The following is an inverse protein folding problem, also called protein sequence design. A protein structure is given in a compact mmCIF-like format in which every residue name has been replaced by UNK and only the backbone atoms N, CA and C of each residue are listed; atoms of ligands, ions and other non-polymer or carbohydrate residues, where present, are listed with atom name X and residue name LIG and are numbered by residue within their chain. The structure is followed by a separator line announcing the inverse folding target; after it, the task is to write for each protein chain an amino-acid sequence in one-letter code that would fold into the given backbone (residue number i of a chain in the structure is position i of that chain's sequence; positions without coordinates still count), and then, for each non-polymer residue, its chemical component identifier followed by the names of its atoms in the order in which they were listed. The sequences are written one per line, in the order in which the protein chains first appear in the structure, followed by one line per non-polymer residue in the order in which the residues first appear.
data_IF_408256307779
#
_entry.id   IF_408256307779
#
_cell.length_a   1.000
_cell.length_b   1.000
_cell.length_c   1.000
_cell.angle_alpha   90.00
_cell.angle_beta   90.00
_cell.angle_gamma   90.00
#
_symmetry.space_group_name_H-M   'P 1'
#
loop_
_entity.id
_entity.type
_entity.pdbx_description
1 polymer ?
#
# COMPACT_ATOMS: atom_id res chain seq x y z
N UNK A 1 -17.85 25.45 12.99
CA UNK A 1 -17.04 25.27 13.54
C UNK A 1 -16.83 24.04 13.75
N UNK A 2 -15.46 23.06 13.34
CA UNK A 2 -14.09 23.18 13.27
C UNK A 2 -13.59 22.32 11.87
N UNK A 3 -13.30 23.16 10.86
CA UNK A 3 -12.31 22.47 10.15
C UNK A 3 -11.54 21.85 10.78
N UNK A 4 -10.91 20.26 9.89
CA UNK A 4 -9.83 19.98 9.96
C UNK A 4 -8.80 19.95 8.64
N UNK A 5 -8.26 21.18 8.22
CA UNK A 5 -6.98 21.21 7.04
C UNK A 5 -6.22 20.09 7.26
N UNK A 6 -6.34 19.38 7.29
CA UNK A 6 -4.91 17.92 6.69
C UNK A 6 -4.89 18.86 5.52
N UNK A 7 -3.72 18.58 5.19
CA UNK A 7 -3.30 19.61 3.64
C UNK A 7 -3.70 18.12 2.32
N UNK A 8 -4.63 18.13 1.65
CA UNK A 8 -4.72 16.87 0.45
C UNK A 8 -3.73 17.39 -0.54
N UNK A 9 -2.87 17.31 -0.71
CA UNK A 9 -1.90 16.82 -1.88
C UNK A 9 -2.44 16.15 -2.26
N UNK A 10 -3.22 16.77 -3.35
CA UNK A 10 -4.53 16.10 -4.47
C UNK A 10 -2.72 16.46 -5.88
N UNK A 11 -2.66 15.15 -6.44
CA UNK A 11 -2.35 15.25 -7.71
C UNK A 11 -3.70 15.36 -8.55
N UNK A 12 -4.04 15.84 -9.16
CA UNK A 12 -5.35 16.06 -9.60
C UNK A 12 -6.24 14.73 -9.88
N UNK A 13 -7.07 14.19 -9.22
CA UNK A 13 -8.27 13.22 -9.06
C UNK A 13 -7.40 11.76 -8.55
N UNK A 14 -5.96 11.87 -7.95
CA UNK A 14 -5.53 10.99 -6.95
C UNK A 14 -5.64 11.31 -5.82
N UNK A 15 -6.30 10.27 -4.97
CA UNK A 15 -6.34 9.97 -3.09
C UNK A 15 -4.81 9.81 -2.97
N UNK A 16 -4.29 10.71 -2.28
CA UNK A 16 -2.81 10.05 -1.90
C UNK A 16 -3.16 9.15 -0.36
N UNK A 17 -3.11 7.98 -0.11
CA UNK A 17 -2.98 6.89 0.94
C UNK A 17 -1.87 7.07 1.66
N UNK A 18 -0.60 6.72 1.33
CA UNK A 18 0.54 7.29 1.56
C UNK A 18 1.58 7.59 1.36
N UNK A 19 3.10 8.04 1.39
CA UNK A 19 4.29 8.77 1.00
C UNK A 19 5.14 7.74 1.84
N UNK A 20 5.95 7.27 0.95
CA UNK A 20 7.23 6.87 1.13
C UNK A 20 8.46 7.43 0.52
N UNK A 21 9.22 8.72 1.05
CA UNK A 21 10.01 8.67 0.09
C UNK A 21 9.24 10.34 -1.07
N UNK A 22 10.07 9.94 -2.11
CA UNK A 22 9.72 10.42 -3.26
C UNK A 22 8.43 9.74 -4.03
N UNK A 23 8.18 8.96 -3.58
CA UNK A 23 7.15 8.11 -3.94
C UNK A 23 5.56 8.06 -3.03
N UNK A 24 4.23 8.62 -4.00
CA UNK A 24 3.11 8.38 -3.64
C UNK A 24 2.43 7.20 -4.01
N UNK A 25 1.23 7.34 -2.76
CA UNK A 25 1.08 5.42 -2.84
C UNK A 25 -0.60 6.01 -2.94
N UNK A 26 -1.90 5.97 -3.71
CA UNK A 26 -2.94 6.46 -4.03
C UNK A 26 -4.08 5.84 -4.60
N UNK A 27 -5.08 5.95 -4.46
CA UNK A 27 -6.42 5.64 -4.95
C UNK A 27 -6.82 6.36 -6.21
N UNK A 28 -6.95 5.69 -7.44
CA UNK A 28 -7.12 6.74 -8.53
C UNK A 28 -8.99 7.02 -8.87
N UNK A 29 -9.40 8.29 -8.90
CA UNK A 29 -10.80 8.46 -8.51
C UNK A 29 -11.58 8.81 -10.50
N UNK A 30 -10.16 9.49 -11.07
CA UNK A 30 -10.98 9.39 -12.61
C UNK A 30 -9.78 8.94 -13.21
N UNK A 31 -10.54 8.31 -14.92
CA UNK A 31 -10.13 8.17 -16.20
C UNK A 31 -9.00 9.53 -16.33
N UNK A 32 -9.38 10.79 -15.79
CA UNK A 32 -8.61 11.84 -15.90
C UNK A 32 -7.14 12.22 -15.64
N UNK A 33 -7.08 11.27 -14.28
CA UNK A 33 -6.21 11.19 -13.61
C UNK A 33 -5.09 10.23 -14.04
N UNK A 34 -5.70 9.55 -15.42
CA UNK A 34 -5.03 8.35 -16.00
C UNK A 34 -3.94 9.46 -17.07
N UNK A 35 -4.72 10.63 -17.53
CA UNK A 35 -3.95 11.34 -18.20
C UNK A 35 -2.84 11.67 -18.12
N UNK A 36 -2.53 11.97 -17.05
CA UNK A 36 -1.63 12.70 -15.89
C UNK A 36 -0.41 11.76 -16.00
N UNK A 37 0.00 10.56 -16.14
CA UNK A 37 0.43 9.74 -15.40
C UNK A 37 1.82 10.03 -16.76
N UNK A 38 2.87 9.65 -17.09
CA UNK A 38 4.21 9.12 -17.25
C UNK A 38 4.76 7.89 -17.21
N UNK A 39 3.34 6.83 -18.10
CA UNK A 39 3.55 6.08 -18.45
C UNK A 39 4.49 5.34 -19.60
N UNK A 40 6.05 5.14 -18.99
CA UNK A 40 7.20 4.29 -19.43
C UNK A 40 7.09 2.88 -20.29
N UNK A 41 6.37 2.67 -21.19
CA UNK A 41 6.43 1.41 -21.87
C UNK A 41 7.28 0.78 -22.53
N UNK A 42 7.94 -0.41 -22.09
CA UNK A 42 9.36 -1.23 -22.61
C UNK A 42 9.33 -1.23 -24.14
N UNK A 43 9.99 -1.52 -24.34
CA UNK A 43 10.57 -1.60 -25.95
C UNK A 43 12.29 -2.29 -26.07
N UNK A 44 12.37 -2.47 -27.18
CA UNK A 44 13.84 -3.30 -26.89
C UNK A 44 15.00 -2.89 -26.92
N UNK A 45 15.04 -1.55 -26.62
CA UNK A 45 16.19 -0.97 -25.43
C UNK A 45 15.37 -0.22 -24.35
N UNK A 46 14.56 -0.08 -23.96
CA UNK A 46 14.26 0.98 -22.81
C UNK A 46 13.32 -0.46 -21.44
N UNK A 47 13.91 0.17 -20.48
CA UNK A 47 13.21 -0.32 -19.62
C UNK A 47 11.36 -0.06 -19.24
N UNK A 48 10.29 -0.54 -19.04
CA UNK A 48 9.18 -0.36 -19.22
C UNK A 48 8.01 -0.97 -18.90
N UNK A 49 7.01 -0.90 -18.65
CA UNK A 49 5.44 -1.55 -17.95
C UNK A 49 5.87 -2.57 -20.13
N UNK A 50 5.58 -3.85 -19.36
CA UNK A 50 5.47 -4.56 -20.53
C UNK A 50 5.03 -6.21 -20.45
N UNK A 51 4.31 -6.55 -19.28
CA UNK A 51 3.19 -7.58 -19.30
C UNK A 51 2.01 -7.40 -19.96
N UNK A 52 1.03 -6.37 -19.52
CA UNK A 52 -0.09 -6.56 -20.51
C UNK A 52 0.24 -6.09 -21.81
N UNK A 53 1.19 -5.15 -22.46
CA UNK A 53 1.24 -5.04 -23.55
C UNK A 53 1.43 -6.35 -24.36
N UNK A 54 2.97 -7.08 -23.98
CA UNK A 54 3.09 -8.25 -24.59
C UNK A 54 2.14 -9.17 -24.52
N UNK A 55 1.18 -9.82 -23.77
CA UNK A 55 0.45 -10.70 -23.41
C UNK A 55 -1.03 -10.40 -23.71
N UNK A 56 -1.72 -9.86 -23.82
CA UNK A 56 -3.16 -9.15 -24.59
C UNK A 56 -2.99 -8.32 -25.11
N UNK A 57 -1.81 -7.29 -25.54
CA UNK A 57 -1.87 -6.27 -26.90
C UNK A 57 -2.33 -5.40 -26.37
N UNK A 58 -2.88 -4.74 -24.99
CA UNK A 58 -3.74 -3.44 -24.74
C UNK A 58 -2.07 -2.90 -24.08
N UNK A 59 -2.78 -1.61 -24.75
CA UNK A 59 -2.09 -0.32 -24.04
C UNK A 59 -2.22 0.12 -22.78
N UNK A 60 -1.23 0.90 -21.93
CA UNK A 60 -1.30 0.60 -20.33
C UNK A 60 -2.51 2.01 -19.78
N UNK A 61 -2.52 2.70 -20.82
CA UNK A 61 -3.51 4.19 -20.91
C UNK A 61 -4.60 3.62 -21.08
N UNK A 62 -5.46 2.79 -21.79
CA UNK A 62 -6.67 2.32 -21.86
C UNK A 62 -6.83 1.11 -20.95
N UNK A 63 -5.79 0.20 -20.27
CA UNK A 63 -6.50 -0.54 -19.82
C UNK A 63 -6.50 -0.05 -18.33
N UNK A 64 -5.86 1.38 -17.99
CA UNK A 64 -6.00 1.79 -16.96
C UNK A 64 -7.63 2.78 -16.75
N UNK A 65 -7.43 3.47 -17.35
CA UNK A 65 -9.07 4.34 -17.61
C UNK A 65 -9.97 3.65 -17.68
N UNK A 66 -9.89 2.49 -18.59
CA UNK A 66 -11.12 1.42 -18.59
C UNK A 66 -11.91 0.96 -16.75
N UNK A 67 -10.13 0.28 -16.61
CA UNK A 67 -10.31 -0.21 -14.87
C UNK A 67 -11.51 0.90 -14.46
N UNK A 68 -10.70 2.30 -14.14
CA UNK A 68 -11.75 3.03 -13.30
C UNK A 68 -12.88 3.80 -13.87
N UNK A 69 -13.39 3.26 -15.39
CA UNK A 69 -14.45 3.50 -15.89
C UNK A 69 -15.19 2.06 -16.09
N UNK A 70 -15.02 1.21 -15.27
CA UNK A 70 -15.63 -0.17 -15.12
C UNK A 70 -15.78 -0.27 -13.82
N UNK A 71 -15.29 0.93 -12.54
CA UNK A 71 -15.60 0.44 -11.19
C UNK A 71 -14.74 -0.67 -10.59
N UNK A 72 -13.71 -0.63 -11.47
CA UNK A 72 -12.31 -1.19 -10.70
C UNK A 72 -11.52 -0.13 -9.75
N UNK A 73 -11.44 -0.19 -8.48
CA UNK A 73 -11.26 0.26 -7.65
C UNK A 73 -9.30 -0.01 -8.18
N UNK A 74 -8.73 1.06 -8.39
CA UNK A 74 -7.20 1.21 -9.27
C UNK A 74 -6.36 2.17 -8.04
N UNK A 75 -5.29 1.30 -7.78
CA UNK A 75 -4.05 2.09 -6.89
C UNK A 75 -2.97 2.08 -7.73
N UNK A 76 -1.93 3.18 -7.64
CA UNK A 76 -0.86 3.67 -8.01
C UNK A 76 0.13 3.35 -7.09
N UNK A 77 1.21 3.65 -7.34
CA UNK A 77 2.61 4.05 -7.00
C UNK A 77 2.88 5.19 -8.01
N UNK A 78 3.33 6.37 -7.70
CA UNK A 78 3.81 7.63 -8.46
C UNK A 78 5.37 8.14 -8.21
N UNK A 79 5.93 8.55 -8.67
CA UNK A 79 7.21 9.59 -8.28
C UNK A 79 6.94 11.22 -8.29
N UNK A 80 7.46 11.86 -7.88
CA UNK A 80 7.43 13.71 -7.58
C UNK A 80 7.23 13.94 -9.25
N UNK A 81 7.27 13.33 -10.16
CA UNK A 81 7.14 13.49 -12.03
C UNK A 81 6.22 13.29 -12.29
N UNK A 82 5.08 12.15 -11.65
CA UNK A 82 4.10 12.21 -12.01
C UNK A 82 4.32 11.02 -13.16
N UNK A 83 5.62 9.65 -12.65
CA UNK A 83 5.72 8.77 -13.26
C UNK A 83 5.36 7.44 -12.52
N UNK A 84 4.35 6.89 -13.13
CA UNK A 84 3.84 5.58 -13.09
C UNK A 84 4.76 4.61 -12.07
N UNK A 85 5.12 4.08 -11.54
CA UNK A 85 6.39 3.34 -10.88
C UNK A 85 5.31 1.70 -10.76
N UNK A 86 4.14 1.76 -10.35
CA UNK A 86 3.66 0.66 -10.26
C UNK A 86 1.99 0.52 -10.37
N UNK A 87 0.88 -0.30 -10.74
CA UNK A 87 -0.01 -0.11 -10.00
C UNK A 87 -0.86 -1.51 -9.76
N UNK A 88 -2.07 -1.44 -9.19
CA UNK A 88 -3.08 -2.51 -8.73
C UNK A 88 -4.28 -2.74 -8.98
N UNK A 89 -5.29 -3.64 -9.48
CA UNK A 89 -6.54 -3.40 -9.88
C UNK A 89 -7.19 -4.20 -8.92
N UNK A 90 -8.40 -3.74 -8.48
CA UNK A 90 -9.60 -4.60 -7.89
C UNK A 90 -10.84 -4.83 -8.22
N UNK A 91 -10.98 -5.56 -8.26
CA UNK A 91 -12.70 -5.74 -9.21
C UNK A 91 -13.62 -6.21 -8.08
N UNK A 92 -14.46 -5.38 -7.59
CA UNK A 92 -15.58 -5.89 -6.25
C UNK A 92 -16.07 -7.19 -6.68
N UNK A 93 -16.87 -8.25 -6.23
CA UNK A 93 -17.69 -9.37 -6.72
C UNK A 93 -18.22 -9.80 -5.81
N UNK A 94 -18.41 -8.91 -4.31
CA UNK A 94 -19.14 -9.17 -3.33
C UNK A 94 -19.74 -8.15 -2.68
N UNK A 95 -20.58 -7.94 -1.96
CA UNK A 95 -20.77 -7.14 -1.00
C UNK A 95 -20.72 -7.39 0.16
N UNK A 96 -20.62 -6.27 1.28
CA UNK A 96 -20.36 -6.59 2.70
C UNK A 96 -22.30 -7.51 3.07
N UNK A 97 -22.53 -8.75 3.66
CA UNK A 97 -23.55 -9.22 3.77
C UNK A 97 -23.57 -9.58 5.36
N UNK A 98 -24.65 -8.33 6.56
CA UNK A 98 -24.72 -8.67 7.64
C UNK A 98 -25.85 -10.20 7.98
N UNK A 99 -25.20 -11.31 8.67
CA UNK A 99 -26.12 -11.74 8.91
C UNK A 99 -26.98 -12.28 10.34
N UNK A 100 -27.88 -11.61 10.27
CA UNK A 100 -28.52 -11.68 12.02
C UNK A 100 -28.75 -13.52 12.00
N UNK A 101 -28.19 -14.13 13.30
CA UNK A 101 -28.37 -15.27 13.66
C UNK A 101 -29.30 -16.02 14.53
N UNK A 102 -30.59 -16.05 14.91
CA UNK A 102 -31.27 -16.17 15.91
C UNK A 102 -31.28 -15.55 17.17
N UNK A 103 -31.33 -14.14 17.11
CA UNK A 103 -31.33 -13.09 18.25
C UNK A 103 -29.92 -12.93 19.00
N UNK A 104 -28.70 -13.36 18.05
CA UNK A 104 -27.02 -13.20 19.28
C UNK A 104 -26.40 -13.28 17.81
N UNK A 105 -25.61 -12.31 18.22
CA UNK A 105 -24.46 -11.84 16.97
C UNK A 105 -24.37 -11.74 15.64
N UNK A 106 -24.96 -10.42 14.65
CA UNK A 106 -24.34 -10.36 13.56
C UNK A 106 -23.20 -11.10 13.31
N UNK A 107 -23.22 -11.94 11.94
CA UNK A 107 -21.94 -12.03 11.17
C UNK A 107 -21.88 -11.62 10.11
N UNK A 108 -21.33 -10.11 10.59
CA UNK A 108 -20.63 -9.41 9.17
C UNK A 108 -19.81 -10.36 7.94
N UNK A 109 -20.13 -10.22 6.99
CA UNK A 109 -19.19 -11.16 5.58
C UNK A 109 -18.72 -9.71 5.11
N UNK A 110 -17.70 -9.73 5.14
CA UNK A 110 -16.74 -8.49 4.25
C UNK A 110 -17.00 -8.72 3.13
N UNK A 111 -16.81 -7.51 2.58
CA UNK A 111 -16.83 -7.52 0.90
C UNK A 111 -15.88 -8.53 0.31
N UNK A 112 -15.69 -8.60 -0.86
CA UNK A 112 -14.68 -9.40 -1.52
C UNK A 112 -14.06 -8.69 -2.26
N UNK A 113 -12.67 -8.65 -2.81
CA UNK A 113 -12.23 -8.22 -4.13
C UNK A 113 -11.57 -9.10 -4.25
N UNK A 114 -11.52 -9.12 -5.97
CA UNK A 114 -10.55 -9.68 -6.80
C UNK A 114 -9.60 -9.10 -7.80
N UNK A 115 -8.63 -9.14 -6.90
CA UNK A 115 -7.24 -8.73 -7.95
C UNK A 115 -7.20 -9.32 -9.12
N UNK A 116 -7.51 -7.95 -10.13
CA UNK A 116 -7.28 -9.07 -11.94
C UNK A 116 -5.55 -8.80 -12.18
N UNK A 117 -5.14 -7.29 -11.30
CA UNK A 117 -3.62 -6.91 -11.94
C UNK A 117 -3.09 -6.41 -11.44
N UNK A 118 -1.73 -7.00 -10.59
CA UNK A 118 -0.78 -5.84 -10.41
C UNK A 118 0.30 -5.88 -11.22
N UNK A 119 1.11 -4.65 -11.57
CA UNK A 119 2.67 -4.71 -12.25
C UNK A 119 3.08 -3.57 -11.42
N UNK A 120 4.67 -3.47 -11.52
CA UNK A 120 5.42 -3.16 -10.79
C UNK A 120 6.54 -2.86 -12.18
N UNK A 121 7.06 -1.11 -12.34
CA UNK A 121 7.93 -0.77 -13.41
C UNK A 121 9.33 -1.72 -13.31
N UNK A 122 9.76 -2.37 -14.76
CA UNK A 122 11.05 -3.38 -13.98
C UNK A 122 12.25 -2.63 -13.64
N UNK A 123 12.60 -1.49 -13.60
CA UNK A 123 13.61 -0.68 -13.03
C UNK A 123 13.45 -0.35 -11.52
N UNK A 124 11.84 -0.66 -11.30
CA UNK A 124 11.86 -0.60 -9.81
C UNK A 124 11.30 -1.73 -9.29
N UNK A 125 11.54 -2.71 -9.65
CA UNK A 125 11.50 -3.83 -9.19
C UNK A 125 12.45 -3.57 -8.02
N UNK A 126 12.08 -5.22 -6.56
CA UNK A 126 12.65 -5.54 -5.47
C UNK A 126 13.39 -4.67 -4.41
N UNK A 127 12.89 -3.02 -4.60
CA UNK A 127 12.99 -2.23 -3.86
C UNK A 127 11.58 -2.37 -3.02
N UNK A 128 10.31 -2.59 -3.36
CA UNK A 128 9.01 -3.10 -2.20
C UNK A 128 8.30 -2.29 -2.86
N UNK A 129 8.34 -1.35 -3.59
CA UNK A 129 6.80 -0.86 -4.43
C UNK A 129 5.98 -1.64 -4.02
N UNK A 130 5.86 -2.81 -4.86
CA UNK A 130 4.49 -3.72 -5.14
C UNK A 130 4.58 -3.96 -3.69
N UNK A 131 4.62 -4.52 -2.88
CA UNK A 131 4.51 -5.33 -1.77
C UNK A 131 3.95 -4.01 -1.21
N UNK A 132 4.32 -2.51 -0.43
CA UNK A 132 3.70 -1.45 -0.14
C UNK A 132 2.53 -0.95 -0.95
N UNK A 133 2.70 -1.08 -2.60
CA UNK A 133 1.24 -0.42 -3.05
C UNK A 133 0.15 -1.34 -2.94
N UNK A 134 0.49 -3.01 -2.43
CA UNK A 134 -0.60 -4.23 -2.43
C UNK A 134 -1.54 -3.98 -0.80
N UNK A 135 -0.04 -3.38 0.32
CA UNK A 135 -0.15 -3.13 1.40
C UNK A 135 -1.53 -2.24 1.54
N UNK A 136 -1.22 -0.83 1.18
CA UNK A 136 -1.86 0.27 1.30
C UNK A 136 -3.69 -0.01 0.59
N UNK A 137 -3.54 -0.70 -0.68
CA UNK A 137 -4.73 -0.83 -1.24
C UNK A 137 -5.52 -2.19 -0.47
N UNK A 138 -5.09 -2.82 -0.11
CA UNK A 138 -5.87 -3.92 0.92
C UNK A 138 -6.24 -3.35 2.08
N UNK A 139 -5.68 -2.14 2.65
CA UNK A 139 -5.66 -2.04 4.01
C UNK A 139 -6.92 -0.66 3.57
N UNK A 140 -7.33 0.36 2.79
CA UNK A 140 -8.26 0.73 2.01
C UNK A 140 -9.15 0.19 1.82
N UNK A 141 -9.17 -0.82 1.10
CA UNK A 141 -10.32 -1.91 0.86
C UNK A 141 -11.11 -2.41 2.10
N UNK A 142 -10.39 -2.45 3.38
CA UNK A 142 -10.95 -3.05 4.17
C UNK A 142 -12.00 -4.40 4.17
N UNK A 143 -11.55 -5.16 3.14
CA UNK A 143 -12.04 -6.29 2.18
C UNK A 143 -11.43 -8.04 2.64
N UNK A 144 -11.95 -8.76 2.16
CA UNK A 144 -11.15 -10.17 1.51
C UNK A 144 -10.92 -9.62 0.36
N UNK A 145 -9.46 -10.36 -0.14
CA UNK A 145 -8.84 -10.46 -1.33
C UNK A 145 -9.08 -11.40 -1.78
N UNK A 146 -9.22 -12.02 -3.17
CA UNK A 146 -8.59 -12.92 -3.89
C UNK A 146 -8.17 -13.08 -4.67
N UNK A 147 -7.56 -13.67 -5.22
CA UNK A 147 -6.11 -13.53 -6.49
C UNK A 147 -5.76 -14.65 -7.38
N UNK A 148 -5.46 -15.06 -8.21
CA UNK A 148 -5.64 -16.50 -8.92
C UNK A 148 -4.09 -16.18 -10.12
N UNK A 149 -3.06 -16.51 -9.68
CA UNK A 149 -1.26 -15.89 -9.48
C UNK A 149 -1.59 -16.70 -11.09
N UNK A 150 -0.63 -16.20 -11.79
CA UNK A 150 -0.46 -16.58 -13.39
C UNK A 150 0.64 -17.47 -13.78
N UNK A 151 1.82 -17.54 -12.43
CA UNK A 151 3.10 -18.40 -12.75
C UNK A 151 3.30 -18.81 -11.12
N UNK A 152 4.14 -19.63 -11.05
CA UNK A 152 4.18 -20.33 -9.75
C UNK A 152 5.06 -19.12 -8.88
N UNK A 153 6.25 -18.27 -9.59
CA UNK A 153 7.00 -17.34 -8.91
C UNK A 153 5.95 -16.34 -7.99
N UNK A 154 5.01 -15.73 -8.90
CA UNK A 154 3.73 -15.13 -8.56
C UNK A 154 2.70 -15.73 -7.24
N UNK A 155 2.60 -17.20 -7.31
CA UNK A 155 1.79 -17.90 -6.01
C UNK A 155 2.48 -17.70 -5.05
N UNK A 156 4.26 -18.29 -5.28
CA UNK A 156 4.93 -18.06 -3.78
C UNK A 156 5.24 -16.80 -3.45
N UNK A 157 5.35 -15.69 -4.10
CA UNK A 157 5.03 -14.10 -3.70
C UNK A 157 4.03 -13.95 -3.33
N UNK A 158 2.72 -14.19 -3.39
CA UNK A 158 1.51 -13.98 -2.58
C UNK A 158 1.34 -14.27 -1.45
N UNK A 159 1.54 -16.12 -1.30
CA UNK A 159 1.72 -16.57 -0.14
C UNK A 159 2.65 -16.42 0.68
N UNK A 160 4.21 -16.28 0.39
CA UNK A 160 5.03 -16.21 1.54
C UNK A 160 5.28 -14.65 1.94
N UNK A 161 5.13 -13.94 0.55
CA UNK A 161 5.43 -12.57 1.32
C UNK A 161 3.82 -11.80 1.64
N UNK A 162 2.96 -11.83 1.23
CA UNK A 162 1.59 -11.36 1.51
C UNK A 162 0.56 -12.27 1.83
N UNK A 163 0.85 -13.24 2.75
CA UNK A 163 0.53 -14.23 3.43
C UNK A 163 -1.17 -14.74 2.73
N UNK A 164 -1.28 -15.17 1.50
CA UNK A 164 -2.54 -15.26 0.89
C UNK A 164 -2.37 -16.84 1.29
N UNK A 165 -3.52 -17.72 1.87
CA UNK A 165 -3.80 -19.31 1.93
C UNK A 165 -4.64 -19.36 0.92
N UNK A 166 -4.91 -21.00 0.49
CA UNK A 166 -5.35 -21.53 -0.58
C UNK A 166 -6.71 -21.31 0.16
N UNK A 167 -8.05 -20.43 -0.84
CA UNK A 167 -9.27 -20.88 -0.30
C UNK A 167 -9.99 -22.13 -0.04
N UNK A 168 -10.23 -22.48 1.76
CA UNK A 168 -10.92 -23.99 1.89
C UNK A 168 -12.15 -24.54 1.43
N UNK A 169 -12.35 -25.42 1.52
CA UNK A 169 -13.67 -25.75 0.52
C UNK A 169 -15.00 -25.31 1.92
N UNK A 170 -14.54 -24.79 2.94
CA UNK A 170 -16.07 -24.66 3.86
C UNK A 170 -15.55 -22.86 4.10
N UNK A 171 -14.57 -22.28 3.34
CA UNK A 171 -14.72 -20.55 3.56
C UNK A 171 -15.89 -20.25 2.65
N UNK A 172 -16.92 -20.01 3.76
CA UNK A 172 -18.51 -19.63 2.86
C UNK A 172 -18.74 -18.38 2.42
N UNK A 173 -17.02 -17.26 2.47
CA UNK A 173 -17.18 -16.29 2.28
C UNK A 173 -16.82 -16.19 0.72
N UNK A 174 -16.56 -16.58 0.11
CA UNK A 174 -16.29 -17.03 -1.63
C UNK A 174 -17.06 -17.98 -2.17
N UNK A 175 -17.31 -17.70 -3.80
CA UNK A 175 -18.15 -18.51 -4.36
C UNK A 175 -17.42 -19.69 -4.67
N UNK A 176 -18.22 -21.33 -5.22
CA UNK A 176 -17.16 -22.20 -5.27
C UNK A 176 -16.66 -22.25 -6.92
N UNK A 177 -16.98 -21.06 -7.54
CA UNK A 177 -16.24 -20.82 -9.32
C UNK A 177 -14.81 -20.48 -8.66
N UNK A 178 -14.18 -20.14 -7.48
CA UNK A 178 -12.90 -19.44 -7.12
C UNK A 178 -12.10 -20.60 -6.11
N UNK A 179 -12.53 -21.75 -5.89
CA UNK A 179 -11.60 -22.47 -5.01
C UNK A 179 -10.38 -22.91 -5.81
N UNK A 180 -10.05 -22.44 -6.84
CA UNK A 180 -8.74 -22.42 -6.87
C UNK A 180 -7.83 -20.98 -6.85
N UNK A 181 -8.33 -19.62 -6.18
CA UNK A 181 -8.02 -19.04 -5.92
C UNK A 181 -7.19 -19.14 -4.94
N UNK A 182 -6.05 -18.07 -4.34
CA UNK A 182 -5.94 -17.57 -3.40
C UNK A 182 -6.57 -16.58 -2.67
N UNK A 183 -6.73 -16.52 -0.99
CA UNK A 183 -7.19 -15.24 -0.22
C UNK A 183 -6.55 -15.33 1.03
N UNK A 184 -6.22 -13.57 0.71
CA UNK A 184 -6.17 -13.15 2.00
C UNK A 184 -7.37 -12.67 2.82
N UNK A 185 -7.78 -13.37 3.68
CA UNK A 185 -9.15 -13.02 4.42
C UNK A 185 -8.83 -11.43 5.43
N UNK A 186 -9.76 -11.03 5.04
CA UNK A 186 -10.20 -10.35 6.37
C UNK A 186 -10.18 -10.75 8.26
N UNK A 187 -9.64 -10.37 9.15
CA UNK A 187 -8.48 -9.34 9.41
C UNK A 187 -7.34 -9.42 8.91
N UNK A 188 -6.73 -10.49 8.33
CA UNK A 188 -5.52 -10.42 7.99
C UNK A 188 -4.71 -9.62 7.21
N UNK A 189 -5.88 -8.89 5.86
CA UNK A 189 -5.84 -8.22 5.27
C UNK A 189 -5.37 -6.75 5.43
N UNK A 190 -6.33 -6.48 6.93
CA UNK A 190 -5.67 -5.39 7.82
C UNK A 190 -4.77 -5.00 8.30
N UNK A 191 -4.02 -6.00 8.70
CA UNK A 191 -2.55 -6.03 9.09
C UNK A 191 -1.40 -6.12 8.97
N UNK A 192 -1.61 -6.38 7.27
CA UNK A 192 -0.29 -6.39 6.64
C UNK A 192 0.23 -5.22 6.31
N UNK A 193 -0.05 -3.95 6.22
CA UNK A 193 0.72 -3.00 6.65
C UNK A 193 1.65 -2.90 7.58
N UNK A 194 0.74 -2.92 8.86
CA UNK A 194 1.73 -2.91 10.24
C UNK A 194 2.97 -3.92 9.94
N UNK A 195 2.66 -5.19 9.57
CA UNK A 195 3.51 -6.46 9.40
C UNK A 195 4.89 -5.89 8.60
N UNK A 196 4.48 -5.57 7.62
CA UNK A 196 5.59 -4.99 6.78
C UNK A 196 6.34 -3.84 7.22
N UNK A 197 5.62 -2.60 7.76
CA UNK A 197 6.27 -1.49 8.61
C UNK A 197 7.16 -1.78 9.59
N UNK A 198 6.70 -3.03 10.56
CA UNK A 198 7.50 -3.96 11.50
C UNK A 198 9.16 -4.08 10.87
N UNK A 199 8.60 -5.01 9.71
CA UNK A 199 9.96 -5.84 9.00
C UNK A 199 10.87 -4.90 8.22
N UNK A 200 10.29 -4.03 7.93
CA UNK A 200 10.58 -2.93 6.76
C UNK A 200 10.27 -1.58 6.89
N UNK A 201 10.98 -1.22 8.05
CA UNK A 201 10.60 0.29 8.04
C UNK A 201 10.81 1.16 7.34
N UNK A 202 12.05 1.33 7.05
CA UNK A 202 12.39 2.14 6.25
C UNK A 202 11.93 1.89 4.65
N UNK A 203 10.96 0.54 4.49
CA UNK A 203 10.17 0.83 3.47
C UNK A 203 9.00 1.75 3.29
N UNK A 204 8.73 1.80 4.23
CA UNK A 204 7.43 1.91 4.90
C UNK A 204 7.56 3.63 5.15
N UNK A 205 8.55 3.78 5.85
CA UNK A 205 8.60 5.21 6.73
C UNK A 205 9.79 6.05 6.43
N UNK A 206 10.67 6.03 5.27
CA UNK A 206 11.90 6.18 5.29
C UNK A 206 12.67 7.61 5.70
N UNK A 207 11.72 8.46 5.61
CA UNK A 207 11.80 9.93 6.57
C UNK A 207 11.83 9.64 8.04
N UNK A 208 11.00 8.84 8.70
CA UNK A 208 11.30 8.64 9.76
C UNK A 208 12.22 8.19 10.08
N UNK A 209 12.96 7.13 9.74
CA UNK A 209 13.89 6.33 9.76
C UNK A 209 15.48 7.27 9.70
N UNK A 210 15.25 7.91 8.10
CA UNK A 210 16.29 8.88 8.04
C UNK A 210 16.72 9.90 9.45
N UNK A 211 15.39 10.33 10.09
CA UNK A 211 15.13 11.48 10.73
C UNK A 211 15.74 10.90 12.18
N UNK A 212 15.32 9.63 12.35
CA UNK A 212 16.03 9.32 13.79
C UNK A 212 17.65 8.82 13.38
N UNK A 213 18.00 7.90 12.50
CA UNK A 213 19.54 8.41 12.15
C UNK A 213 20.20 9.04 12.47
N UNK A 214 19.85 10.16 11.70
CA UNK A 214 20.72 11.23 11.77
C UNK A 214 21.17 12.02 13.20
N UNK A 215 19.63 11.65 13.77
CA UNK A 215 19.53 12.59 15.19
C UNK A 215 20.24 11.81 16.16
N UNK A 216 20.24 10.32 16.01
CA UNK A 216 21.09 9.42 16.83
C UNK A 216 23.07 9.43 16.20
N UNK A 217 23.03 10.17 15.23
CA UNK A 217 24.50 9.82 14.85
C UNK A 217 25.02 11.16 15.33
N UNK A 218 23.94 12.20 15.30
CA UNK A 218 25.07 13.49 15.93
C UNK A 218 24.86 13.68 17.37
N UNK A 219 24.00 13.17 18.13
CA UNK A 219 23.98 12.81 19.64
C UNK A 219 25.29 11.96 20.06
N UNK A 220 25.61 10.67 19.28
CA UNK A 220 26.59 10.06 19.65
C UNK A 220 28.14 10.79 19.24
N UNK A 221 28.04 11.85 18.35
CA UNK A 221 29.00 12.33 17.74
C UNK A 221 29.33 14.14 18.55
N UNK A 222 28.23 13.76 19.79
CA UNK A 222 28.41 15.13 20.56
C UNK A 222 28.34 16.18 19.67
N UNK A 223 27.72 16.36 18.95
CA UNK A 223 27.37 17.58 17.82
C UNK A 223 25.72 18.08 18.44
N UNK A 224 25.63 19.41 18.44
CA UNK A 224 24.22 20.23 18.47
C UNK A 224 23.33 19.48 17.49
N UNK A 225 22.13 19.51 18.36
CA UNK A 225 21.08 18.71 17.32
C UNK A 225 19.90 20.32 17.89
N UNK A 226 19.50 20.87 16.44
CA UNK A 226 18.20 21.56 16.70
C UNK A 226 17.42 21.75 17.09
N UNK A 227 17.00 22.30 17.79
CA UNK A 227 15.67 22.54 18.34
C UNK A 227 14.42 22.34 16.84
N UNK A 228 14.70 22.67 15.76
CA UNK A 228 14.10 22.21 14.21
C UNK A 228 13.85 20.93 13.39
N UNK A 229 15.27 20.08 13.94
CA UNK A 229 15.18 19.21 13.70
C UNK A 229 14.62 18.10 14.53
N UNK A 230 14.26 18.42 15.80
CA UNK A 230 13.30 17.54 16.89
C UNK A 230 12.31 17.88 16.65
N UNK A 231 11.68 18.99 15.99
CA UNK A 231 10.30 18.93 15.91
C UNK A 231 9.56 18.83 14.82
N UNK A 232 11.09 18.20 14.07
CA UNK A 232 10.27 17.35 12.42
C UNK A 232 10.59 15.83 12.58
N UNK A 233 11.26 15.61 13.54
CA UNK A 233 11.85 13.88 14.06
C UNK A 233 9.83 13.84 14.98
N UNK A 234 9.68 14.34 16.10
CA UNK A 234 8.43 14.71 16.48
C UNK A 234 7.37 14.23 15.69
N UNK A 235 7.33 15.35 14.64
CA UNK A 235 6.12 15.28 13.65
C UNK A 235 6.08 14.14 13.16
N UNK A 236 6.90 13.74 12.45
CA UNK A 236 6.88 12.24 11.74
C UNK A 236 6.42 11.16 12.43
N UNK A 237 7.20 11.38 13.87
CA UNK A 237 6.83 9.92 14.60
C UNK A 237 5.78 9.55 14.83
N UNK A 238 4.96 11.39 15.54
CA UNK A 238 3.33 11.42 15.65
C UNK A 238 2.56 10.62 14.45
N UNK A 239 3.05 10.98 13.15
CA UNK A 239 1.78 10.48 12.19
C UNK A 239 2.13 8.99 11.71
N UNK A 240 3.53 8.97 12.38
CA UNK A 240 3.77 7.38 11.51
C UNK A 240 3.56 6.32 12.78
N UNK A 241 3.23 6.51 14.13
CA UNK A 241 3.24 5.97 15.03
C UNK A 241 2.27 4.52 15.30
N UNK A 242 1.34 4.85 14.60
CA UNK A 242 0.66 3.58 14.12
C UNK A 242 0.93 2.32 13.50
N UNK A 243 2.08 2.88 12.84
CA UNK A 243 2.57 1.85 12.17
C UNK A 243 3.68 1.08 12.57
N UNK A 244 4.54 1.85 13.51
CA UNK A 244 5.70 1.30 14.43
C UNK A 244 5.55 -0.03 15.01
N UNK A 245 6.44 -1.12 15.06
CA UNK A 245 6.11 -2.06 16.01
C UNK A 245 6.69 -1.26 17.90
N UNK A 246 6.07 -1.82 18.74
CA UNK A 246 6.24 -1.03 20.24
C UNK A 246 7.81 -1.15 20.52
N UNK A 247 8.63 -2.05 19.95
CA UNK A 247 10.12 -1.60 20.38
C UNK A 247 10.55 -0.70 20.15
N UNK A 248 10.31 -0.65 19.00
CA UNK A 248 11.02 0.42 17.89
C UNK A 248 10.56 2.10 18.22
N UNK A 249 8.89 1.66 18.40
CA UNK A 249 7.97 3.48 19.07
C UNK A 249 8.38 3.63 20.19
N UNK A 250 8.87 2.69 21.36
CA UNK A 250 9.79 2.88 22.62
C UNK A 250 11.00 3.14 22.54
N UNK A 251 11.89 3.21 21.94
CA UNK A 251 13.35 3.15 21.97
C UNK A 251 12.92 4.60 21.44
N UNK A 252 12.58 5.16 20.31
CA UNK A 252 12.07 6.40 19.61
C UNK A 252 11.78 7.52 20.69
N UNK A 253 10.88 7.14 21.71
CA UNK A 253 10.15 8.12 22.62
C UNK A 253 11.31 7.93 23.77
N UNK A 254 11.76 7.51 24.09
CA UNK A 254 13.01 7.31 25.10
C UNK A 254 14.18 8.42 24.45
N UNK A 255 14.78 8.25 22.74
CA UNK A 255 15.55 9.00 22.66
C UNK A 255 15.24 10.59 22.96
N UNK A 256 13.47 10.86 22.42
CA UNK A 256 12.98 11.79 22.72
C UNK A 256 12.74 13.10 23.78
N UNK A 257 12.57 11.70 25.16
CA UNK A 257 12.58 12.30 26.36
C UNK A 257 14.08 12.70 26.73
N UNK A 258 15.26 12.10 26.18
CA UNK A 258 16.99 12.62 26.67
C UNK A 258 16.89 14.60 26.09
N UNK A 259 16.10 14.44 24.92
CA UNK A 259 16.11 16.28 25.09
C UNK A 259 15.81 17.24 25.76
N UNK A 260 14.12 16.53 25.87
CA UNK A 260 13.34 17.28 26.83
C UNK A 260 13.60 17.46 28.12
N UNK A 261 14.29 16.29 28.99
CA UNK A 261 15.37 16.57 30.20
C UNK A 261 16.57 17.30 30.30
N UNK A 262 16.54 18.06 29.28
CA UNK A 262 18.29 18.55 29.37
C UNK A 262 18.20 20.11 28.81
N UNK A 263 16.69 20.73 28.91
CA UNK A 263 16.27 21.86 28.23
C UNK A 263 15.36 22.68 29.65
#
# INVERSE_FOLDING_TARGET
MSEKNGIEMSIDDMSVLHRAGSISYGLIGSESAVDNFIIEVGRANLSGFNYFHKKFGMPYEFLLKRSVSSGHALFAATDDRDRLLGFARFEKIADDVERVHKGKKSVVRHSVYLLRSIEVHPSFRHIGIGRLLFAIAVECLRSNIITMPDNADAARFFKEKLMFEKVSGNDCTVSSRYKNYLLLSYPKARVLLKIIAGNYPRMVMPELIDSYESLMFMSNMGKAISKKDIIRFETLLMNSSHLLDGNLLNEMNLFLKSFVSNS
#
